data_IF_443241738474
#
_entry.id   IF_443241738474
#
_cell.length_a   1.000
_cell.length_b   1.000
_cell.length_c   1.000
_cell.angle_alpha   90.00
_cell.angle_beta   90.00
_cell.angle_gamma   90.00
#
_symmetry.space_group_name_H-M   'P 1'
#
loop_
_entity.id
_entity.type
_entity.pdbx_description
1 polymer ?
#
# COMPACT_ATOMS: atom_id res chain seq x y z
N UNK A 1 -33.78 -0.08 -7.06
CA UNK A 1 -32.41 -0.08 -6.19
C UNK A 1 -32.00 1.40 -5.90
N UNK A 2 -31.96 2.36 -4.98
CA UNK A 2 -31.78 3.47 -5.14
C UNK A 2 -30.14 3.49 -5.56
N UNK A 3 -29.55 4.78 -5.91
CA UNK A 3 -28.21 5.14 -6.26
C UNK A 3 -27.44 5.29 -4.57
N UNK A 4 -27.90 6.11 -3.83
CA UNK A 4 -27.63 5.94 -2.41
C UNK A 4 -27.37 3.96 -1.63
N UNK A 5 -28.16 3.48 -2.20
CA UNK A 5 -28.30 2.17 -1.45
C UNK A 5 -26.98 1.11 -1.94
N UNK A 6 -27.26 1.42 -3.39
CA UNK A 6 -26.02 0.50 -4.33
C UNK A 6 -24.50 1.18 -3.47
N UNK A 7 -24.27 2.86 -3.37
CA UNK A 7 -23.77 3.22 -2.35
C UNK A 7 -22.95 2.74 -0.91
N UNK A 8 -23.88 2.48 -0.38
CA UNK A 8 -23.95 1.74 1.02
C UNK A 8 -23.75 0.05 0.78
N UNK A 9 -23.94 -0.92 0.12
CA UNK A 9 -23.61 -2.10 -0.05
C UNK A 9 -22.10 -2.03 -0.78
N UNK A 10 -21.92 -0.97 -1.66
CA UNK A 10 -20.70 -1.48 -2.62
C UNK A 10 -19.44 -1.17 -1.43
N UNK A 11 -20.03 -0.33 -0.55
CA UNK A 11 -19.11 0.66 1.29
C UNK A 11 -18.83 -0.89 1.96
N UNK A 12 -20.10 -1.80 1.99
CA UNK A 12 -19.67 -2.66 2.88
C UNK A 12 -18.50 -3.64 2.28
N UNK A 13 -18.54 -3.91 1.49
CA UNK A 13 -18.03 -4.61 0.65
C UNK A 13 -16.43 -4.17 0.58
N UNK A 14 -16.20 -2.91 0.62
CA UNK A 14 -14.82 -2.00 1.03
C UNK A 14 -14.00 -2.39 2.01
N UNK A 15 -15.11 -2.12 2.93
CA UNK A 15 -14.39 -2.18 4.22
C UNK A 15 -14.17 -3.87 4.70
N UNK A 16 -15.11 -4.87 3.85
CA UNK A 16 -14.66 -6.29 4.85
C UNK A 16 -13.18 -6.22 4.03
N UNK A 17 -13.36 -5.92 2.66
CA UNK A 17 -12.11 -6.05 1.64
C UNK A 17 -10.86 -5.33 2.74
N UNK A 18 -11.21 -4.48 3.16
CA UNK A 18 -10.15 -3.47 4.05
C UNK A 18 -9.96 -4.33 5.23
N UNK A 19 -10.67 -4.65 6.06
CA UNK A 19 -10.52 -5.40 7.27
C UNK A 19 -9.75 -6.91 7.32
N UNK A 20 -9.99 -7.71 6.08
CA UNK A 20 -8.92 -8.74 5.31
C UNK A 20 -7.71 -8.57 5.38
N UNK A 21 -7.59 -7.31 4.57
CA UNK A 21 -6.67 -6.74 4.49
C UNK A 21 -5.16 -6.35 5.73
N UNK A 22 -5.91 -5.49 6.35
CA UNK A 22 -5.43 -4.70 7.56
C UNK A 22 -4.97 -6.46 8.43
N UNK A 23 -6.23 -7.47 8.51
CA UNK A 23 -5.52 -8.58 9.36
C UNK A 23 -4.10 -9.46 8.99
N UNK A 24 -3.65 -9.22 7.39
CA UNK A 24 -3.18 -10.10 6.89
C UNK A 24 -1.74 -9.13 7.17
N UNK A 25 -1.50 -7.54 6.75
CA UNK A 25 -0.79 -7.01 7.66
C UNK A 25 0.04 -7.15 9.12
N UNK A 26 -1.40 -6.96 10.16
CA UNK A 26 -1.06 -7.56 11.12
C UNK A 26 -0.18 -8.50 10.94
N UNK A 27 -0.68 -9.63 11.05
CA UNK A 27 0.26 -10.69 10.48
C UNK A 27 1.37 -10.71 10.48
N UNK A 28 1.86 -10.00 8.91
CA UNK A 28 3.13 -9.88 8.43
C UNK A 28 3.96 -8.96 10.01
N UNK A 29 3.09 -8.05 10.38
CA UNK A 29 3.67 -7.13 11.25
C UNK A 29 4.43 -8.03 12.42
N UNK A 30 3.23 -8.87 13.10
CA UNK A 30 3.58 -9.51 14.03
C UNK A 30 5.23 -10.46 13.79
N UNK A 31 4.73 -11.01 12.39
CA UNK A 31 6.00 -11.99 12.38
C UNK A 31 7.30 -11.43 12.09
N UNK A 32 7.58 -9.96 11.80
CA UNK A 32 8.02 -9.35 11.70
C UNK A 32 9.09 -8.90 13.27
N UNK A 33 8.46 -8.56 13.82
CA UNK A 33 8.22 -8.09 15.36
C UNK A 33 8.99 -9.43 15.82
N UNK A 34 8.76 -10.75 15.80
CA UNK A 34 9.28 -11.44 16.84
C UNK A 34 10.22 -12.07 16.02
N UNK A 35 10.25 -12.46 14.67
CA UNK A 35 11.46 -12.61 14.12
C UNK A 35 13.15 -11.56 13.90
N UNK A 36 12.88 -10.57 14.39
CA UNK A 36 13.29 -9.88 14.80
C UNK A 36 13.75 -9.79 16.22
N UNK A 37 13.30 -10.00 17.43
CA UNK A 37 13.69 -10.26 18.78
C UNK A 37 14.25 -11.65 19.34
N UNK A 38 14.02 -12.37 18.41
CA UNK A 38 14.67 -13.62 18.77
C UNK A 38 16.18 -14.18 17.83
N UNK A 39 16.36 -13.44 16.86
CA UNK A 39 17.02 -13.92 16.28
C UNK A 39 18.71 -12.99 16.42
N UNK A 40 19.41 -13.30 16.42
CA UNK A 40 21.39 -12.66 16.22
C UNK A 40 22.04 -12.36 15.18
N UNK A 41 20.76 -12.68 13.78
CA UNK A 41 20.84 -12.60 12.57
C UNK A 41 20.56 -11.34 11.68
N UNK A 42 19.91 -10.10 12.28
CA UNK A 42 19.73 -9.39 12.04
C UNK A 42 20.26 -8.37 11.54
N UNK A 43 20.35 -7.85 10.31
CA UNK A 43 21.84 -7.45 9.92
C UNK A 43 20.37 -5.92 9.87
N UNK A 44 21.52 -4.68 9.61
CA UNK A 44 21.06 -3.60 9.63
C UNK A 44 20.77 -3.05 8.13
N UNK A 45 19.75 -2.44 7.76
CA UNK A 45 19.18 -2.02 5.90
C UNK A 45 19.43 -0.61 5.93
N UNK A 46 20.07 -0.12 4.42
CA UNK A 46 19.90 0.97 3.89
C UNK A 46 18.62 1.33 3.26
N UNK A 47 17.80 1.62 4.09
CA UNK A 47 16.41 1.90 2.88
C UNK A 47 16.78 2.83 1.50
N UNK A 48 15.91 2.61 0.81
CA UNK A 48 16.42 3.33 -0.29
C UNK A 48 15.65 4.69 -0.21
N UNK A 49 16.18 6.03 -0.38
CA UNK A 49 15.59 7.32 0.33
C UNK A 49 14.57 7.47 -1.00
N UNK A 50 14.18 6.74 -2.15
CA UNK A 50 13.31 6.83 -2.98
C UNK A 50 11.69 6.77 -2.48
N UNK A 51 12.00 6.14 -1.17
CA UNK A 51 11.01 5.71 -0.16
C UNK A 51 9.71 7.18 0.05
N UNK A 52 10.78 8.12 0.31
CA UNK A 52 10.07 9.03 0.57
C UNK A 52 8.90 10.09 -0.32
N UNK A 53 9.86 9.45 -1.72
CA UNK A 53 9.03 9.90 -2.81
C UNK A 53 7.45 9.31 -3.03
N UNK A 54 7.81 8.08 -3.24
CA UNK A 54 6.84 7.34 -3.30
C UNK A 54 6.01 7.69 -2.01
N UNK A 55 6.62 8.20 -0.71
CA UNK A 55 5.31 8.36 0.57
C UNK A 55 4.55 9.67 -0.07
N UNK A 56 5.27 10.40 -1.07
CA UNK A 56 4.39 11.75 -1.07
C UNK A 56 3.57 11.71 -2.27
N UNK A 57 3.92 10.89 -3.54
CA UNK A 57 3.05 10.52 -4.51
C UNK A 57 2.06 9.89 -3.74
N UNK A 58 2.06 8.89 -2.90
CA UNK A 58 0.54 8.24 -2.46
C UNK A 58 -0.11 9.13 -1.63
N UNK A 59 0.40 9.98 -0.96
CA UNK A 59 -0.29 10.92 -0.30
C UNK A 59 -0.84 12.10 -1.31
N UNK A 60 -0.07 12.56 -2.25
CA UNK A 60 -0.80 13.45 -3.24
C UNK A 60 -1.97 12.69 -3.94
N UNK A 61 -1.93 11.26 -4.19
CA UNK A 61 -2.70 10.46 -4.84
C UNK A 61 -3.77 10.37 -4.09
N UNK A 62 -3.66 10.60 -2.31
CA UNK A 62 -5.11 10.73 -2.00
C UNK A 62 -5.32 11.65 -1.89
N UNK A 63 -4.65 12.82 -1.75
CA UNK A 63 -5.82 14.36 -1.86
C UNK A 63 -6.26 14.64 -3.01
N UNK A 64 -5.77 14.02 -4.15
CA UNK A 64 -6.61 13.69 -5.55
C UNK A 64 -7.76 12.92 -5.62
N UNK A 65 -8.08 11.62 -4.84
CA UNK A 65 -8.99 11.10 -4.69
C UNK A 65 -10.26 12.12 -4.01
N UNK A 66 -9.85 12.76 -2.74
CA UNK A 66 -10.82 13.49 -2.07
C UNK A 66 -11.60 14.88 -2.88
N UNK A 67 -10.97 15.22 -4.25
CA UNK A 67 -11.33 16.20 -4.74
C UNK A 67 -11.82 15.30 -6.38
N UNK A 68 -11.85 14.41 -6.49
CA UNK A 68 -12.42 13.16 -7.11
C UNK A 68 -11.76 13.12 -8.53
N UNK A 69 -10.41 13.72 -8.87
CA UNK A 69 -9.70 13.52 -9.95
C UNK A 69 -9.19 11.96 -10.24
N UNK A 70 -10.03 11.28 -10.27
CA UNK A 70 -9.64 9.57 -10.48
C UNK A 70 -8.58 9.62 -11.36
N UNK A 71 -8.24 10.30 -12.40
CA UNK A 71 -7.28 9.86 -12.90
C UNK A 71 -5.59 10.35 -12.90
N UNK A 72 -6.02 11.22 -12.14
CA UNK A 72 -4.28 12.08 -11.60
C UNK A 72 -3.70 11.10 -10.44
N UNK A 73 -4.94 10.68 -9.50
CA UNK A 73 -5.32 9.62 -8.54
C UNK A 73 -4.10 8.53 -8.71
N UNK A 74 -4.78 7.92 -10.19
CA UNK A 74 -4.71 7.03 -10.88
C UNK A 74 -3.18 7.05 -11.62
N UNK A 75 -2.63 7.66 -11.57
CA UNK A 75 -0.98 8.11 -12.23
C UNK A 75 -0.06 8.26 -11.49
N UNK A 76 -0.66 9.14 -9.89
CA UNK A 76 0.49 9.12 -9.37
C UNK A 76 0.41 7.77 -8.40
N UNK A 77 -0.68 6.93 -8.42
CA UNK A 77 -0.58 5.59 -7.35
C UNK A 77 0.20 4.79 -8.76
N UNK A 78 0.59 4.92 -10.28
CA UNK A 78 0.84 3.87 -10.77
C UNK A 78 2.73 4.44 -10.94
N UNK A 79 2.59 5.93 -10.54
CA UNK A 79 4.22 6.20 -10.49
C UNK A 79 4.81 5.74 -9.44
N UNK A 80 4.29 5.62 -7.63
CA UNK A 80 4.41 4.80 -6.85
C UNK A 80 5.09 3.82 -7.04
N UNK A 81 3.97 2.62 -7.87
CA UNK A 81 4.69 1.10 -7.67
C UNK A 81 6.02 1.21 -9.22
N UNK A 82 6.16 2.57 -9.84
CA UNK A 82 7.31 2.44 -10.77
C UNK A 82 8.29 2.58 -9.69
N UNK A 83 8.48 4.27 -9.09
CA UNK A 83 8.99 4.34 -7.97
C UNK A 83 9.73 2.95 -6.79
N UNK A 84 8.67 2.20 -6.50
CA UNK A 84 8.83 0.93 -5.77
C UNK A 84 9.64 -0.45 -6.34
N UNK A 85 9.10 -0.10 -7.68
CA UNK A 85 10.18 -1.27 -8.47
C UNK A 85 11.73 -0.32 -8.51
N UNK A 86 11.73 0.58 -8.50
CA UNK A 86 13.26 1.41 -8.61
C UNK A 86 13.77 1.18 -6.99
N UNK A 87 13.04 1.51 -6.11
CA UNK A 87 13.50 1.07 -4.23
C UNK A 87 13.81 -0.68 -4.65
N UNK A 88 13.00 -1.37 -4.95
CA UNK A 88 13.68 -2.76 -4.72
C UNK A 88 14.75 -3.40 -5.60
N UNK A 89 15.35 -2.57 -6.28
CA UNK A 89 16.69 -2.55 -7.68
C UNK A 89 17.38 -1.76 -6.57
N UNK A 90 17.18 -0.49 -5.64
CA UNK A 90 18.41 0.00 -5.24
C UNK A 90 18.65 -0.65 -4.10
N UNK A 91 17.67 -1.23 -3.04
CA UNK A 91 18.09 -2.01 -2.20
C UNK A 91 19.65 -3.10 -2.61
N UNK A 92 19.78 -3.03 -3.66
CA UNK A 92 20.97 -3.90 -4.26
C UNK A 92 21.13 -5.36 -3.32
N UNK A 93 20.31 -5.86 -2.51
CA UNK A 93 19.96 -7.50 -1.94
C UNK A 93 18.82 -8.37 -2.59
N UNK A 94 19.44 -9.18 -2.38
CA UNK A 94 18.30 -10.26 -2.38
C UNK A 94 17.37 -10.53 -1.57
N UNK A 95 16.19 -11.17 -1.97
CA UNK A 95 15.39 -11.93 -0.82
C UNK A 95 16.17 -12.58 -0.33
N UNK A 96 16.62 -13.51 -0.71
CA UNK A 96 17.68 -14.64 0.27
C UNK A 96 18.71 -13.82 1.26
N UNK A 97 18.86 -12.61 0.99
CA UNK A 97 20.45 -12.37 1.69
C UNK A 97 20.54 -12.31 3.38
N UNK A 98 19.08 -12.44 3.93
CA UNK A 98 18.47 -12.81 5.23
C UNK A 98 17.49 -11.95 5.38
N UNK A 99 17.00 -12.40 6.78
CA UNK A 99 15.08 -11.68 7.09
C UNK A 99 15.28 -10.60 7.27
N UNK A 100 16.06 -9.57 7.25
CA UNK A 100 15.72 -8.30 7.00
C UNK A 100 14.66 -7.47 5.57
N UNK A 101 16.25 -8.04 5.01
CA UNK A 101 15.78 -8.20 3.18
C UNK A 101 14.09 -9.02 2.66
N UNK A 102 14.13 -9.82 3.30
CA UNK A 102 13.07 -10.68 2.94
C UNK A 102 11.95 -10.21 3.97
N UNK A 103 11.89 -9.74 5.11
CA UNK A 103 10.55 -9.01 5.32
C UNK A 103 10.27 -7.66 4.62
N UNK A 104 11.19 -6.66 4.07
CA UNK A 104 11.37 -5.93 3.29
C UNK A 104 10.53 -6.06 2.06
N UNK A 105 10.93 -6.72 1.36
CA UNK A 105 10.31 -7.56 0.34
C UNK A 105 9.19 -7.73 0.00
N UNK A 106 8.53 -8.60 0.95
CA UNK A 106 7.26 -9.39 1.60
C UNK A 106 6.19 -8.27 1.63
N UNK A 107 6.87 -7.48 2.71
CA UNK A 107 5.78 -6.32 3.12
C UNK A 107 5.26 -5.32 1.87
N UNK A 108 6.63 -4.76 1.24
CA UNK A 108 6.26 -3.55 0.37
C UNK A 108 5.93 -4.78 -0.89
N UNK A 109 6.04 -5.88 -1.37
CA UNK A 109 5.22 -6.39 -2.29
C UNK A 109 4.27 -6.95 -2.20
N UNK A 110 3.65 -7.10 -0.92
CA UNK A 110 2.49 -7.27 -0.57
C UNK A 110 1.51 -6.17 -1.23
N UNK A 111 2.11 -5.16 -0.12
CA UNK A 111 1.70 -3.71 -0.05
C UNK A 111 1.31 -3.48 -1.71
N UNK A 112 2.49 -3.00 -2.77
CA UNK A 112 2.47 -2.77 -4.08
C UNK A 112 1.18 -3.46 -4.70
N UNK A 113 1.13 -4.61 -4.73
CA UNK A 113 0.50 -5.92 -5.29
C UNK A 113 -1.09 -5.32 -5.10
N UNK A 114 -1.92 -4.44 -3.89
CA UNK A 114 -2.50 -4.29 -3.52
C UNK A 114 -3.04 -2.79 -3.89
N UNK A 115 -1.79 -1.67 -3.96
CA UNK A 115 -1.84 -1.04 -4.66
C UNK A 115 -2.19 -0.65 -6.15
N UNK A 116 -1.65 -1.85 -6.56
CA UNK A 116 -1.71 -2.18 -8.39
C UNK A 116 -3.27 -2.27 -8.70
N UNK A 117 -4.08 -3.36 -7.26
CA UNK A 117 -5.84 -3.26 -7.70
C UNK A 117 -6.19 -2.11 -7.17
N UNK A 118 -5.64 -1.01 -6.46
CA UNK A 118 -6.10 -0.02 -6.43
C UNK A 118 -6.40 0.87 -7.48
N UNK A 119 -4.84 0.89 -8.20
CA UNK A 119 -4.61 2.03 -9.53
C UNK A 119 -5.59 1.25 -10.51
N UNK A 120 -6.24 0.11 -10.78
CA UNK A 120 -6.59 -0.12 -11.81
C UNK A 120 -7.87 0.42 -11.05
N UNK A 121 -8.70 0.29 -9.99
CA UNK A 121 -10.19 0.84 -9.80
C UNK A 121 -10.33 2.31 -10.11
N UNK A 122 -9.17 3.32 -9.82
CA UNK A 122 -9.44 4.23 -10.14
C UNK A 122 -9.34 4.43 -11.26
N UNK A 123 -8.56 3.70 -11.92
CA UNK A 123 -8.39 4.23 -13.22
C UNK A 123 -9.93 4.29 -14.03
N UNK A 124 -10.16 2.64 -13.52
CA UNK A 124 -11.95 2.83 -14.15
C UNK A 124 -13.15 3.89 -13.52
N UNK A 125 -12.56 4.09 -12.61
CA UNK A 125 -13.31 5.32 -12.24
C UNK A 125 -13.31 6.52 -12.56
N UNK A 126 -11.73 6.59 -13.67
CA UNK A 126 -11.59 7.97 -14.12
C UNK A 126 -12.50 7.95 -15.58
N UNK A 127 -13.15 6.74 -15.85
CA UNK A 127 -13.78 6.70 -17.30
C UNK A 127 -15.51 6.26 -16.87
N UNK A 128 -15.41 5.47 -15.62
CA UNK A 128 -16.87 4.92 -15.18
C UNK A 128 -17.02 5.18 -13.66
N UNK A 129 -17.08 6.46 -13.23
CA UNK A 129 -17.38 6.39 -11.93
C UNK A 129 -18.74 6.52 -11.53
N UNK A 130 -19.38 5.55 -10.50
CA UNK A 130 -20.05 5.31 -9.83
C UNK A 130 -20.47 6.08 -8.37
N UNK A 131 -21.80 5.94 -8.10
CA UNK A 131 -21.90 6.26 -6.50
C UNK A 131 -21.00 4.83 -5.42
N UNK A 132 -21.12 3.96 -6.11
CA UNK A 132 -20.89 2.72 -5.79
C UNK A 132 -19.49 2.79 -5.67
N UNK A 133 -19.16 2.31 -6.70
CA UNK A 133 -17.27 2.63 -7.29
C UNK A 133 -16.56 3.03 -6.58
N UNK A 134 -16.98 5.12 -6.68
CA UNK A 134 -16.17 5.67 -6.20
C UNK A 134 -15.85 5.36 -4.46
N UNK A 135 -17.14 5.14 -3.84
CA UNK A 135 -17.37 4.87 -2.59
C UNK A 135 -16.19 3.63 -1.87
N UNK A 136 -16.57 2.67 -3.08
CA UNK A 136 -15.48 1.37 -2.71
C UNK A 136 -13.92 1.37 -2.65
N UNK A 137 -13.51 2.71 -4.12
CA UNK A 137 -12.20 2.91 -3.99
C UNK A 137 -11.57 4.19 -3.46
N UNK A 138 -12.39 4.65 -2.54
CA UNK A 138 -11.93 5.74 -1.80
C UNK A 138 -11.60 5.05 -0.46
N UNK A 139 -12.61 4.06 -0.10
CA UNK A 139 -12.25 3.49 1.65
C UNK A 139 -11.02 2.49 1.08
N UNK A 140 -11.10 1.92 0.22
CA UNK A 140 -9.86 0.67 -0.16
C UNK A 140 -8.46 2.05 -0.22
N UNK A 141 -8.63 2.74 -1.03
CA UNK A 141 -7.18 3.32 -1.44
C UNK A 141 -6.78 4.01 -0.07
N UNK A 142 -7.52 4.83 0.71
CA UNK A 142 -7.21 5.21 1.87
C UNK A 142 -6.89 4.48 3.10
N UNK A 143 -7.36 3.21 2.53
CA UNK A 143 -6.73 2.12 3.98
C UNK A 143 -5.34 1.93 3.62
N UNK A 144 -4.94 1.45 2.05
CA UNK A 144 -4.17 1.57 1.73
C UNK A 144 -2.55 2.41 2.02
N UNK A 145 -3.19 3.64 1.34
CA UNK A 145 -2.22 4.75 2.14
C UNK A 145 -2.36 4.71 3.44
N UNK A 146 -2.84 4.49 4.46
CA UNK A 146 -2.65 3.64 5.91
C UNK A 146 -1.99 2.57 6.34
N UNK A 147 -2.04 1.82 5.75
CA UNK A 147 -1.15 0.66 5.53
C UNK A 147 0.00 0.69 5.41
N UNK A 148 0.36 2.13 4.14
CA UNK A 148 1.77 2.40 3.53
C UNK A 148 2.58 2.96 5.31
N UNK A 149 1.67 3.74 5.87
CA UNK A 149 2.30 4.43 6.77
C UNK A 149 3.17 3.91 7.98
N UNK A 150 1.98 2.88 8.48
CA UNK A 150 2.57 2.00 9.26
C UNK A 150 3.66 0.65 8.56
N UNK A 151 3.71 0.28 6.96
CA UNK A 151 4.69 -0.47 6.87
C UNK A 151 5.95 0.08 6.92
N UNK A 152 5.81 1.56 6.32
CA UNK A 152 7.29 2.68 6.42
C UNK A 152 7.58 2.51 7.68
N UNK A 153 6.99 3.19 8.63
CA UNK A 153 6.70 3.16 10.11
C UNK A 153 7.94 1.67 10.68
N UNK A 154 7.92 0.49 10.50
CA UNK A 154 7.82 -0.97 10.66
C UNK A 154 9.27 -0.90 10.00
N UNK A 155 9.29 -0.40 8.70
CA UNK A 155 10.24 -0.53 8.05
C UNK A 155 11.78 0.23 8.54
N UNK A 156 11.40 1.68 9.32
CA UNK A 156 12.27 2.90 9.26
C UNK A 156 12.75 2.02 11.10
N UNK A 157 12.00 1.48 11.83
CA UNK A 157 12.18 0.69 12.89
C UNK A 157 13.16 -0.60 12.75
N UNK A 158 13.25 -1.17 12.05
CA UNK A 158 13.54 -2.76 11.55
C UNK A 158 14.75 -2.07 11.05
N UNK A 159 15.51 -0.85 10.79
CA UNK A 159 16.56 -0.88 9.71
C UNK A 159 17.48 -0.72 10.97
N UNK A 160 17.35 -0.63 12.11
CA UNK A 160 18.63 -0.42 12.93
C UNK A 160 18.95 -1.61 13.48
#
# INVERSE_FOLDING_TARGET
MTAALRARVAATGAWLASGAMITLFSALASALVIRRGIGGDWASLALPPILWLNTALLASSGAAVEVRRWGAAALLGAAFLAGQAWAWQSLGLALSSGPAAAFFYVLTGVHAAHVAGGVAALAWNSWRATPGSTAAARIYWHTLGGLWMVVLCLLLWARS
#
